data_IF_180231321507
#
_entry.id   IF_180231321507
#
_cell.length_a   1.000
_cell.length_b   1.000
_cell.length_c   1.000
_cell.angle_alpha   90.00
_cell.angle_beta   90.00
_cell.angle_gamma   90.00
#
_symmetry.space_group_name_H-M   'P 1'
#
loop_
_entity.id
_entity.type
_entity.pdbx_description
1 polymer ?
#
# COMPACT_ATOMS: atom_id res chain seq x y z
N UNK A 1 57.94 38.42 2.00
CA UNK A 1 57.19 38.15 3.28
C UNK A 1 55.43 37.95 2.18
N UNK A 2 54.80 39.61 1.83
CA UNK A 2 53.02 39.53 1.56
C UNK A 2 52.98 39.11 0.37
N UNK A 3 54.22 38.08 -0.80
CA UNK A 3 53.40 37.48 -2.07
C UNK A 3 53.11 35.73 -1.14
N UNK A 4 53.47 35.28 -0.45
CA UNK A 4 53.37 34.45 0.34
C UNK A 4 51.92 34.03 0.99
N UNK A 5 51.72 35.41 1.46
CA UNK A 5 50.36 35.54 2.40
C UNK A 5 48.83 35.52 1.60
N UNK A 6 49.26 36.23 0.59
CA UNK A 6 48.14 36.06 -1.07
C UNK A 6 47.62 34.71 -1.40
N UNK A 7 48.52 34.19 -1.42
CA UNK A 7 48.58 32.18 -1.90
C UNK A 7 47.94 31.42 -1.19
N UNK A 8 48.26 31.48 0.49
CA UNK A 8 47.94 30.85 1.13
C UNK A 8 46.06 30.98 1.57
N UNK A 9 45.82 32.27 1.35
CA UNK A 9 44.52 32.71 1.76
C UNK A 9 43.57 32.64 0.04
N UNK A 10 44.22 32.63 -0.75
CA UNK A 10 43.15 31.98 -2.35
C UNK A 10 43.24 30.20 -2.36
N UNK A 11 44.24 29.32 -1.67
CA UNK A 11 44.12 27.96 -1.39
C UNK A 11 42.91 27.90 -0.44
N UNK A 12 42.83 28.38 0.52
CA UNK A 12 41.82 28.07 1.61
C UNK A 12 40.42 28.32 1.37
N UNK A 13 40.86 29.35 0.36
CA UNK A 13 39.37 30.29 -0.49
C UNK A 13 38.90 28.39 -1.47
N UNK A 14 39.35 28.16 -2.15
CA UNK A 14 39.65 27.10 -2.99
C UNK A 14 38.89 25.92 -2.46
N UNK A 15 39.85 25.77 -1.14
CA UNK A 15 39.57 24.29 -0.64
C UNK A 15 37.85 24.22 -0.03
N UNK A 16 37.69 25.31 0.06
CA UNK A 16 36.20 25.50 0.86
C UNK A 16 35.15 25.36 0.23
N UNK A 17 35.36 25.87 -1.14
CA UNK A 17 34.26 25.64 -2.27
C UNK A 17 34.29 24.26 -3.06
N UNK A 18 35.25 23.14 -2.26
CA UNK A 18 34.72 21.99 -2.48
C UNK A 18 33.77 21.09 -2.00
N UNK A 19 33.00 21.12 -1.21
CA UNK A 19 32.20 20.30 -0.82
C UNK A 19 30.58 20.64 -1.04
N UNK A 20 30.69 20.38 -2.60
CA UNK A 20 29.55 20.15 -3.37
C UNK A 20 29.47 18.62 -3.50
N UNK A 21 28.36 18.17 -2.20
CA UNK A 21 27.60 17.45 -2.50
C UNK A 21 26.88 17.42 -3.98
N UNK A 22 27.76 16.35 -4.75
CA UNK A 22 26.55 16.16 -6.32
C UNK A 22 24.92 16.04 -5.86
N UNK A 23 24.51 16.65 -5.96
CA UNK A 23 23.12 15.98 -5.14
C UNK A 23 22.62 15.61 -6.53
N UNK A 24 22.54 14.05 -6.69
CA UNK A 24 22.35 13.01 -7.43
C UNK A 24 20.67 12.87 -7.02
N UNK A 25 19.79 13.56 -7.94
CA UNK A 25 18.58 13.55 -8.06
C UNK A 25 18.24 12.41 -8.78
N UNK A 26 16.95 11.53 -8.22
CA UNK A 26 16.24 10.83 -8.96
C UNK A 26 15.57 11.68 -9.86
N UNK A 27 14.67 11.08 -11.08
CA UNK A 27 13.87 11.54 -12.28
C UNK A 27 12.66 10.91 -12.20
N UNK A 28 11.89 11.19 -12.26
CA UNK A 28 10.42 10.79 -12.68
C UNK A 28 9.87 10.60 -14.21
N UNK A 29 10.23 10.01 -14.60
CA UNK A 29 9.77 10.46 -16.46
C UNK A 29 7.80 9.65 -16.29
N UNK A 30 7.29 10.42 -15.85
CA UNK A 30 5.56 10.22 -16.52
C UNK A 30 4.89 10.82 -18.09
N UNK A 31 4.96 9.52 -18.58
CA UNK A 31 4.64 9.15 -19.89
C UNK A 31 3.26 9.03 -20.07
N UNK A 32 2.63 9.57 -20.85
CA UNK A 32 0.88 9.06 -21.00
C UNK A 32 1.18 8.09 -22.52
N UNK A 33 0.66 7.06 -22.36
CA UNK A 33 0.48 6.18 -23.70
C UNK A 33 -1.05 5.86 -23.75
N UNK A 34 -2.02 6.34 -22.81
CA UNK A 34 -3.27 6.56 -23.24
C UNK A 34 -3.85 7.80 -24.46
N UNK A 35 -4.52 6.89 -24.99
CA UNK A 35 -5.10 8.08 -26.31
C UNK A 35 -5.70 9.18 -25.89
N UNK A 36 -6.04 9.31 -24.86
CA UNK A 36 -6.89 11.00 -24.02
C UNK A 36 -6.04 11.58 -23.63
N UNK A 37 -5.99 12.50 -22.78
CA UNK A 37 -5.40 13.49 -22.33
C UNK A 37 -5.70 13.20 -20.60
N UNK A 38 -4.74 13.05 -20.12
CA UNK A 38 -4.75 13.02 -18.73
C UNK A 38 -3.65 14.14 -17.79
N UNK A 39 -4.60 14.03 -16.34
CA UNK A 39 -3.44 14.83 -15.62
C UNK A 39 -2.98 14.62 -14.38
N UNK A 40 -2.33 14.09 -14.67
CA UNK A 40 -1.20 13.50 -13.46
C UNK A 40 -1.52 14.39 -12.06
N UNK A 41 -1.46 13.66 -10.80
CA UNK A 41 -1.37 14.34 -9.39
C UNK A 41 -0.29 13.67 -8.87
N UNK A 42 -0.10 14.62 -7.82
CA UNK A 42 1.17 14.44 -7.05
C UNK A 42 0.69 14.89 -5.45
N UNK A 43 1.62 13.81 -4.54
CA UNK A 43 1.24 14.20 -3.59
C UNK A 43 2.64 13.64 -2.53
N UNK A 44 3.38 14.49 -2.23
CA UNK A 44 4.63 14.67 -1.22
C UNK A 44 3.71 13.97 0.27
N UNK A 45 4.25 12.98 0.60
CA UNK A 45 4.41 12.75 2.33
C UNK A 45 4.17 13.75 3.57
N UNK A 46 3.74 13.33 4.60
CA UNK A 46 3.89 14.53 5.54
C UNK A 46 4.91 15.01 6.19
N UNK A 47 5.65 16.52 6.15
CA UNK A 47 6.88 16.75 6.97
C UNK A 47 8.19 16.92 5.70
N UNK A 48 7.60 16.94 4.53
CA UNK A 48 8.16 16.79 3.27
C UNK A 48 7.96 18.07 2.45
N UNK A 49 8.76 18.92 1.82
CA UNK A 49 8.48 19.44 0.77
C UNK A 49 7.62 19.13 -0.54
N UNK A 50 7.06 19.82 -0.65
CA UNK A 50 6.03 19.34 -1.85
C UNK A 50 6.61 19.04 -3.61
N UNK A 51 6.78 18.21 -4.35
CA UNK A 51 7.17 18.50 -5.53
C UNK A 51 5.93 19.59 -6.00
N UNK A 52 7.04 20.20 -7.35
CA UNK A 52 6.14 20.93 -7.95
C UNK A 52 6.53 20.92 -9.38
N UNK A 53 5.37 20.64 -10.47
CA UNK A 53 4.18 20.61 -9.65
C UNK A 53 3.59 19.68 -8.77
N UNK A 54 2.53 19.87 -7.90
CA UNK A 54 1.81 18.82 -7.44
C UNK A 54 0.15 18.50 -8.66
N UNK A 55 0.33 19.13 -9.79
CA UNK A 55 -0.82 18.91 -10.58
C UNK A 55 -0.61 19.38 -11.69
N UNK A 56 -0.42 18.63 -13.05
CA UNK A 56 -0.33 18.96 -14.63
C UNK A 56 -1.34 17.91 -15.74
N UNK A 57 -1.23 18.84 -16.90
CA UNK A 57 -1.60 17.88 -18.22
C UNK A 57 -1.14 17.49 -18.40
N UNK A 58 -1.22 16.20 -19.54
CA UNK A 58 -0.31 15.66 -20.06
C UNK A 58 -1.13 14.95 -21.05
N UNK A 59 -0.99 15.52 -22.71
CA UNK A 59 -1.73 14.80 -23.66
C UNK A 59 -1.09 13.89 -23.95
N UNK A 60 -2.05 12.95 -24.92
CA UNK A 60 -1.63 11.38 -25.40
C UNK A 60 -0.07 11.70 -26.60
N UNK A 61 0.51 10.58 -25.65
CA UNK A 61 2.21 10.41 -26.53
C UNK A 61 2.65 11.32 -25.40
N UNK A 62 2.73 12.71 -25.00
CA UNK A 62 3.39 12.93 -23.92
C UNK A 62 3.96 12.50 -23.15
N UNK A 63 5.17 12.90 -22.61
CA UNK A 63 5.98 12.90 -21.32
C UNK A 63 6.37 14.17 -20.22
N UNK A 64 6.64 14.10 -19.27
CA UNK A 64 6.95 14.92 -18.39
C UNK A 64 7.91 14.45 -17.46
N UNK A 65 9.37 14.94 -17.35
CA UNK A 65 10.42 14.55 -16.70
C UNK A 65 10.00 15.46 -15.25
N UNK A 66 10.33 14.96 -14.06
CA UNK A 66 10.03 15.65 -12.72
C UNK A 66 11.73 15.44 -12.01
N UNK A 67 12.48 16.29 -11.87
CA UNK A 67 13.31 16.14 -10.48
C UNK A 67 12.67 15.73 -9.20
N UNK A 68 12.85 14.46 -8.47
CA UNK A 68 12.44 14.25 -7.57
C UNK A 68 13.99 13.69 -6.17
N UNK A 69 13.51 14.85 -5.04
CA UNK A 69 14.77 14.68 -3.99
C UNK A 69 15.11 12.97 -4.17
N UNK A 70 16.31 12.78 -3.28
CA UNK A 70 16.85 11.44 -3.70
C UNK A 70 16.24 10.49 -2.20
N UNK A 71 15.80 11.32 -1.03
CA UNK A 71 14.74 10.82 -0.10
C UNK A 71 13.56 11.55 -0.24
N UNK A 72 12.34 10.47 -1.47
CA UNK A 72 11.03 11.14 -1.18
C UNK A 72 9.77 10.31 -0.86
N UNK A 73 9.05 10.25 -0.41
CA UNK A 73 8.06 9.56 0.19
C UNK A 73 6.69 9.84 -0.58
N UNK A 74 5.88 9.30 -1.55
CA UNK A 74 4.61 10.24 -2.27
C UNK A 74 3.71 9.57 -2.60
N UNK A 75 2.35 9.80 -3.61
CA UNK A 75 2.00 9.14 -4.50
C UNK A 75 2.07 9.93 -5.68
N UNK A 76 1.48 9.16 -6.94
CA UNK A 76 1.53 9.73 -8.68
C UNK A 76 0.34 8.97 -8.73
N UNK A 77 -0.56 9.85 -9.01
CA UNK A 77 -1.84 9.38 -9.61
C UNK A 77 -2.36 9.87 -11.23
N UNK A 78 -3.29 9.66 -11.96
CA UNK A 78 -3.65 10.48 -12.78
C UNK A 78 -5.32 10.18 -12.73
N UNK A 79 -5.53 11.87 -13.05
CA UNK A 79 -7.24 11.86 -13.63
C UNK A 79 -7.45 11.90 -14.42
N UNK A 80 -8.64 11.73 -15.22
CA UNK A 80 -9.30 11.50 -16.14
C UNK A 80 -10.40 11.99 -16.24
N UNK A 81 -11.14 12.51 -17.83
CA UNK A 81 -12.18 13.27 -18.07
C UNK A 81 -12.22 14.09 -17.67
N UNK A 82 -11.31 15.28 -17.17
CA UNK A 82 -11.41 16.81 -16.01
C UNK A 82 -11.41 17.77 -17.89
N UNK A 83 -12.51 18.82 -16.99
CA UNK A 83 -12.80 20.10 -17.27
C UNK A 83 -12.68 20.95 -16.62
N UNK A 84 -12.33 22.51 -17.19
CA UNK A 84 -12.58 23.59 -16.91
C UNK A 84 -13.33 24.78 -17.73
N UNK A 85 -14.26 24.18 -17.58
CA UNK A 85 -15.70 24.62 -18.81
C UNK A 85 -15.22 26.54 -17.94
N UNK A 86 -15.97 27.23 -18.95
CA UNK A 86 -15.30 28.99 -18.77
C UNK A 86 -16.40 29.65 -17.33
N UNK A 87 -15.53 29.81 -16.16
CA UNK A 87 -16.22 30.12 -15.49
C UNK A 87 -16.05 29.03 -13.94
N UNK A 88 -16.09 27.65 -14.53
CA UNK A 88 -16.15 27.18 -13.51
C UNK A 88 -14.86 26.41 -12.93
N UNK A 89 -14.42 25.66 -11.52
CA UNK A 89 -13.45 25.27 -11.06
C UNK A 89 -13.10 24.13 -11.79
N UNK A 90 -11.98 23.59 -12.03
CA UNK A 90 -11.11 22.42 -12.58
C UNK A 90 -11.66 21.43 -11.95
N UNK A 91 -11.97 20.14 -12.65
CA UNK A 91 -12.90 19.27 -12.44
C UNK A 91 -12.78 18.21 -12.78
N UNK A 92 -12.59 16.20 -12.59
CA UNK A 92 -12.20 15.20 -13.57
C UNK A 92 -13.23 14.27 -12.59
N UNK A 93 -13.68 13.53 -13.36
CA UNK A 93 -14.48 12.15 -12.96
C UNK A 93 -14.13 11.58 -12.44
N UNK A 94 -13.02 11.56 -12.43
CA UNK A 94 -11.96 10.08 -11.89
C UNK A 94 -10.91 10.70 -11.14
N UNK A 95 -10.46 10.48 -10.27
CA UNK A 95 -9.27 10.37 -9.02
C UNK A 95 -9.42 11.91 -8.87
N UNK A 96 -9.96 13.01 -8.97
CA UNK A 96 -10.08 14.21 -8.81
C UNK A 96 -9.35 14.38 -7.26
N UNK A 97 -8.62 15.81 -7.47
CA UNK A 97 -8.01 16.18 -5.99
C UNK A 97 -8.68 17.09 -5.37
N UNK A 98 -10.36 18.08 -5.75
CA UNK A 98 -10.68 18.88 -5.23
C UNK A 98 -10.31 20.01 -4.72
N UNK A 99 -8.91 20.61 -5.26
CA UNK A 99 -8.66 21.47 -5.16
C UNK A 99 -8.94 22.84 -6.37
N UNK A 100 -9.86 22.26 -7.38
CA UNK A 100 -10.61 22.88 -8.01
C UNK A 100 -9.63 23.74 -9.22
N UNK A 101 -8.64 23.06 -9.12
CA UNK A 101 -7.19 23.25 -9.90
C UNK A 101 -6.66 22.64 -10.67
N UNK A 102 -5.92 22.81 -11.54
CA UNK A 102 -4.50 21.43 -11.97
C UNK A 102 -3.96 20.84 -11.26
N UNK A 103 -3.42 21.91 -10.42
CA UNK A 103 -2.85 21.62 -9.32
C UNK A 103 -3.56 20.93 -8.39
N UNK A 104 -2.81 19.93 -7.32
CA UNK A 104 -3.51 19.44 -6.32
C UNK A 104 -3.30 20.14 -5.06
N UNK A 105 -2.07 21.44 -4.57
CA UNK A 105 -1.35 21.43 -3.88
C UNK A 105 -1.55 20.23 -2.55
N UNK A 106 -1.07 19.63 -2.62
CA UNK A 106 -1.05 18.90 -1.44
C UNK A 106 -2.49 17.58 -0.95
N UNK A 107 -3.52 18.39 -1.77
CA UNK A 107 -4.75 16.91 -1.61
C UNK A 107 -4.22 16.07 -2.43
N UNK A 108 -4.43 14.28 -1.92
CA UNK A 108 -4.52 13.52 -2.65
C UNK A 108 -5.75 12.90 -3.32
N UNK A 109 -5.80 12.07 -4.54
CA UNK A 109 -7.23 11.43 -5.14
C UNK A 109 -8.80 10.82 -4.02
N UNK A 110 -9.42 11.59 -4.50
CA UNK A 110 -10.46 11.43 -4.57
C UNK A 110 -10.76 9.52 -5.02
N UNK A 111 -11.03 8.80 -4.16
CA UNK A 111 -11.03 7.56 -5.20
C UNK A 111 -12.40 7.59 -5.57
N UNK A 112 -12.61 6.26 -6.80
CA UNK A 112 -11.92 5.56 -6.83
C UNK A 112 -10.37 6.08 -7.67
N UNK A 113 -9.10 5.60 -7.56
CA UNK A 113 -7.87 6.02 -7.99
C UNK A 113 -6.61 4.73 -8.05
N UNK A 114 -6.06 4.27 -9.17
CA UNK A 114 -4.79 3.79 -9.44
C UNK A 114 -3.79 4.77 -8.95
N UNK A 115 -3.10 4.01 -7.59
CA UNK A 115 -1.77 5.02 -7.30
C UNK A 115 -0.66 4.05 -7.59
N UNK A 116 0.61 5.00 -8.03
CA UNK A 116 1.89 4.85 -7.93
C UNK A 116 2.64 5.13 -6.70
N UNK A 117 3.09 4.01 -5.78
CA UNK A 117 3.42 4.47 -4.32
C UNK A 117 4.84 4.45 -4.53
N UNK A 118 5.63 5.63 -3.86
CA UNK A 118 7.10 5.08 -3.78
C UNK A 118 7.56 5.79 -2.76
N UNK A 119 9.02 4.68 -2.08
CA UNK A 119 9.81 5.38 -1.01
C UNK A 119 11.56 5.55 -1.58
N UNK A 120 11.67 6.57 -1.89
CA UNK A 120 13.32 6.68 -2.37
C UNK A 120 13.97 6.36 -1.58
N UNK A 121 15.15 6.34 -1.87
CA UNK A 121 16.32 6.01 -0.89
C UNK A 121 15.94 5.82 0.56
N UNK A 122 15.04 4.27 0.70
CA UNK A 122 14.53 3.66 1.76
C UNK A 122 15.08 2.84 2.57
N UNK A 123 15.05 1.65 2.89
CA UNK A 123 15.70 0.63 3.57
C UNK A 123 17.10 0.27 2.73
N UNK A 124 18.24 -0.03 3.16
CA UNK A 124 19.37 0.00 3.03
C UNK A 124 19.86 1.23 1.64
N UNK A 125 19.04 2.31 1.47
CA UNK A 125 19.16 3.14 0.27
C UNK A 125 18.58 2.66 -0.77
N UNK A 126 17.86 1.51 -0.80
CA UNK A 126 17.46 0.80 -1.79
C UNK A 126 15.91 1.76 -2.11
N UNK A 127 15.49 1.98 -3.45
CA UNK A 127 13.80 2.47 -3.57
C UNK A 127 12.35 1.37 -2.99
N UNK A 128 11.51 1.77 -3.04
CA UNK A 128 10.64 0.98 -3.28
C UNK A 128 9.69 1.18 -3.84
N UNK A 129 8.82 0.74 -4.37
CA UNK A 129 7.74 1.48 -5.34
C UNK A 129 6.41 -0.02 -6.03
N UNK A 130 5.44 0.55 -6.00
CA UNK A 130 4.42 -0.39 -6.70
C UNK A 130 3.01 0.31 -6.99
N UNK A 131 2.63 -0.74 -7.76
CA UNK A 131 1.05 0.03 -8.12
C UNK A 131 -0.04 -0.44 -7.17
N UNK A 132 -0.89 0.36 -6.49
CA UNK A 132 -1.88 -0.08 -5.85
C UNK A 132 -3.12 0.53 -6.02
N UNK A 133 -4.10 -0.75 -5.84
CA UNK A 133 -5.72 -0.46 -6.25
C UNK A 133 -6.46 -0.95 -4.93
N UNK A 134 -5.74 -0.39 -3.63
CA UNK A 134 -6.83 0.15 -2.86
C UNK A 134 -7.38 0.84 -2.67
N UNK A 135 -7.25 1.74 -3.17
CA UNK A 135 -8.30 2.96 -3.33
C UNK A 135 -9.26 2.91 -4.37
N UNK A 136 -9.31 1.74 -5.30
CA UNK A 136 -9.81 1.58 -6.44
C UNK A 136 -8.85 1.56 -8.03
N UNK A 137 -9.41 1.50 -9.02
CA UNK A 137 -9.06 1.63 -10.14
C UNK A 137 -9.53 2.79 -11.22
N UNK A 138 -9.13 3.28 -11.72
CA UNK A 138 -9.31 4.27 -12.79
C UNK A 138 -8.55 4.30 -14.15
N UNK A 139 -7.37 4.13 -14.04
CA UNK A 139 -6.52 3.94 -15.74
C UNK A 139 -5.52 3.03 -15.17
N UNK A 140 -4.55 2.35 -16.63
CA UNK A 140 -3.61 1.44 -16.39
C UNK A 140 -2.34 2.09 -15.95
N UNK A 141 -1.94 1.62 -15.73
CA UNK A 141 -0.55 2.23 -15.05
C UNK A 141 1.11 1.02 -14.35
N UNK A 142 2.14 1.55 -14.84
CA UNK A 142 3.33 0.90 -14.95
C UNK A 142 4.36 1.38 -14.20
N UNK A 143 4.95 1.18 -13.50
CA UNK A 143 6.40 1.70 -12.97
C UNK A 143 7.25 1.05 -13.09
N UNK A 144 8.61 1.66 -14.24
CA UNK A 144 9.35 0.95 -15.04
C UNK A 144 10.83 1.55 -14.29
N UNK A 145 11.53 0.63 -13.35
CA UNK A 145 12.74 1.50 -12.49
C UNK A 145 13.76 1.30 -13.85
N UNK A 146 14.53 2.46 -14.05
CA UNK A 146 15.58 2.79 -15.12
C UNK A 146 16.66 3.03 -14.45
N UNK A 147 17.87 2.20 -14.19
CA UNK A 147 19.41 2.29 -13.59
C UNK A 147 18.92 2.04 -11.94
N UNK A 148 20.23 1.84 -11.07
CA UNK A 148 19.92 1.25 -9.93
C UNK A 148 20.23 -0.24 -9.79
N UNK A 149 20.76 -1.10 -10.67
CA UNK A 149 20.99 -2.75 -10.18
C UNK A 149 22.38 -2.64 -9.13
N UNK A 150 23.29 -1.65 -9.00
CA UNK A 150 24.50 -1.87 -8.44
C UNK A 150 24.64 -2.19 -7.22
N UNK A 151 23.65 -2.49 -6.67
CA UNK A 151 23.65 -2.85 -4.78
C UNK A 151 22.98 -3.77 -4.32
N UNK A 152 22.76 -4.85 -5.52
CA UNK A 152 22.16 -6.36 -5.19
C UNK A 152 20.62 -6.11 -5.33
N UNK A 153 19.60 -5.37 -5.73
CA UNK A 153 18.41 -5.38 -5.66
C UNK A 153 18.25 -5.09 -7.00
N UNK A 154 17.22 -6.30 -7.36
CA UNK A 154 16.08 -6.49 -8.35
C UNK A 154 15.33 -5.71 -8.52
N UNK A 155 15.31 -4.39 -9.80
CA UNK A 155 14.37 -3.22 -10.38
C UNK A 155 13.31 -4.23 -10.95
N UNK A 156 12.24 -4.19 -10.52
CA UNK A 156 11.54 -5.13 -11.53
C UNK A 156 9.90 -4.31 -11.61
N UNK A 157 9.61 -4.21 -13.54
CA UNK A 157 8.46 -3.26 -12.89
C UNK A 157 7.25 -4.11 -12.57
N UNK A 158 6.45 -2.83 -12.05
CA UNK A 158 4.92 -3.33 -11.09
C UNK A 158 3.81 -2.23 -11.91
N UNK A 159 2.70 -2.76 -12.16
CA UNK A 159 1.61 -2.33 -12.73
C UNK A 159 0.78 -2.98 -12.74
N UNK A 160 -0.77 -2.33 -13.08
CA UNK A 160 -1.46 -2.82 -13.29
C UNK A 160 -2.07 -2.37 -15.30
N UNK A 161 -1.42 -3.47 -15.95
CA UNK A 161 -1.47 -3.46 -17.78
C UNK A 161 -3.24 -3.40 -18.14
N UNK A 162 -3.92 -4.14 -17.51
CA UNK A 162 -5.52 -4.15 -18.20
C UNK A 162 -5.90 -3.32 -17.77
N UNK A 163 -7.20 -2.96 -18.50
CA UNK A 163 -8.43 -1.82 -18.55
C UNK A 163 -9.17 -2.88 -17.86
N UNK A 164 -9.36 -2.34 -16.40
CA UNK A 164 -10.45 -3.24 -15.08
C UNK A 164 -11.78 -2.85 -15.09
N UNK A 165 -11.87 -1.71 -16.08
CA UNK A 165 -13.33 -0.74 -16.32
C UNK A 165 -14.16 -1.72 -16.80
N UNK A 166 -13.53 -1.96 -18.09
CA UNK A 166 -14.89 -2.86 -19.16
C UNK A 166 -15.24 -4.23 -18.09
N UNK A 167 -14.30 -4.48 -17.24
CA UNK A 167 -14.43 -6.21 -16.63
C UNK A 167 -15.04 -5.80 -14.97
N UNK A 168 -14.97 -4.54 -14.61
CA UNK A 168 -15.76 -4.05 -13.53
C UNK A 168 -16.91 -4.37 -13.25
N UNK A 169 -17.23 -5.05 -12.23
CA UNK A 169 -18.71 -5.80 -11.84
C UNK A 169 -19.54 -4.19 -11.26
N UNK A 170 -21.00 -4.01 -11.83
CA UNK A 170 -22.08 -3.08 -12.53
C UNK A 170 -21.82 -2.49 -10.40
N UNK A 171 -21.78 -3.19 -9.66
CA UNK A 171 -21.66 -2.52 -8.49
C UNK A 171 -21.08 -1.46 -7.93
N UNK A 172 -19.75 -1.82 -8.48
CA UNK A 172 -18.37 -0.87 -8.01
C UNK A 172 -18.17 -0.45 -9.58
N UNK A 173 -18.56 -0.20 -10.33
CA UNK A 173 -18.65 0.64 -11.13
C UNK A 173 -18.86 1.90 -11.28
N UNK A 174 -17.58 3.06 -11.55
CA UNK A 174 -18.03 4.59 -11.59
C UNK A 174 -18.92 4.82 -13.34
N UNK A 175 -19.83 5.49 -13.29
CA UNK A 175 -20.32 5.79 -14.55
C UNK A 175 -20.01 7.05 -14.92
N UNK A 176 -19.78 7.12 -16.54
CA UNK A 176 -19.99 8.72 -16.11
C UNK A 176 -21.07 9.42 -16.71
N UNK A 177 -20.86 10.04 -15.66
CA UNK A 177 -22.61 11.49 -15.90
C UNK A 177 -23.60 11.84 -17.05
N UNK A 178 -22.73 11.44 -17.86
CA UNK A 178 -23.99 11.57 -19.30
C UNK A 178 -24.85 10.32 -19.53
N UNK A 179 -25.01 9.47 -18.72
CA UNK A 179 -26.07 8.59 -19.33
C UNK A 179 -25.26 7.45 -19.81
N UNK A 180 -24.11 7.00 -19.84
CA UNK A 180 -23.23 6.11 -20.88
C UNK A 180 -23.18 4.88 -19.65
N UNK A 181 -23.43 3.78 -19.70
CA UNK A 181 -23.15 2.71 -19.02
C UNK A 181 -21.58 2.40 -18.92
N UNK A 182 -20.69 2.98 -19.79
CA UNK A 182 -19.35 2.46 -19.61
C UNK A 182 -18.88 3.08 -18.47
N UNK A 183 -17.98 2.43 -17.81
CA UNK A 183 -17.46 2.38 -16.58
C UNK A 183 -16.54 2.97 -16.23
N UNK A 184 -15.59 4.16 -16.11
CA UNK A 184 -14.74 4.78 -16.30
C UNK A 184 -13.91 4.59 -14.56
N UNK A 185 -14.36 4.33 -14.12
CA UNK A 185 -13.63 3.98 -12.86
C UNK A 185 -14.06 2.86 -11.87
N UNK A 186 -13.70 1.78 -11.16
CA UNK A 186 -13.93 0.63 -10.74
C UNK A 186 -13.27 1.00 -9.00
N UNK A 187 -14.64 0.80 -8.25
CA UNK A 187 -14.29 1.29 -6.48
C UNK A 187 -13.52 0.04 -6.18
N UNK A 188 -12.55 -0.16 -5.40
CA UNK A 188 -12.18 -0.95 -4.76
C UNK A 188 -13.23 -1.48 -4.02
N UNK A 189 -13.56 -2.97 -3.33
CA UNK A 189 -14.59 -3.24 -2.33
C UNK A 189 -14.46 -2.41 -1.07
N UNK A 190 -13.28 -2.07 -0.56
CA UNK A 190 -13.21 -0.64 0.48
C UNK A 190 -14.01 0.31 0.19
N UNK A 191 -14.11 0.94 -0.98
CA UNK A 191 -14.10 2.30 -1.40
C UNK A 191 -15.78 1.91 -1.34
N UNK A 192 -16.13 1.05 -2.13
CA UNK A 192 -17.98 0.75 -2.51
C UNK A 192 -18.56 0.55 -1.17
N UNK A 193 -17.93 -0.12 0.09
CA UNK A 193 -18.74 -0.03 1.38
C UNK A 193 -18.65 1.41 1.83
N UNK A 194 -17.56 2.39 2.33
CA UNK A 194 -17.30 3.28 2.67
C UNK A 194 -18.90 3.77 2.03
N UNK A 195 -19.53 4.28 0.62
CA UNK A 195 -20.42 4.98 0.10
C UNK A 195 -21.75 4.34 1.01
N UNK A 196 -22.23 2.84 1.01
CA UNK A 196 -22.78 2.26 1.03
C UNK A 196 -23.15 2.67 3.26
N UNK A 197 -21.95 3.08 3.84
CA UNK A 197 -22.32 3.24 5.22
C UNK A 197 -22.31 4.70 5.48
N UNK A 198 -22.03 5.87 4.24
CA UNK A 198 -22.32 7.11 4.65
C UNK A 198 -24.20 7.34 4.03
N UNK A 199 -24.79 6.05 3.30
CA UNK A 199 -25.62 6.72 2.60
C UNK A 199 -26.81 5.99 3.92
N UNK A 200 -26.40 5.41 5.27
CA UNK A 200 -27.09 4.85 6.62
C UNK A 200 -27.04 5.94 7.15
N UNK A 201 -27.82 7.23 6.79
CA UNK A 201 -27.47 8.44 8.62
C UNK A 201 -28.09 7.70 9.52
N UNK A 202 -27.75 7.35 11.11
CA UNK A 202 -28.28 6.93 12.01
C UNK A 202 -27.96 5.80 12.84
N UNK A 203 -26.98 5.10 12.30
CA UNK A 203 -26.39 3.75 13.36
C UNK A 203 -24.59 4.29 13.61
N UNK A 204 -24.87 4.44 15.10
CA UNK A 204 -23.54 4.39 15.70
C UNK A 204 -22.84 3.01 14.82
N UNK A 205 -21.67 3.15 14.67
CA UNK A 205 -21.27 1.82 14.06
C UNK A 205 -20.54 0.88 15.17
N UNK A 206 -21.15 -0.08 15.58
CA UNK A 206 -20.82 -0.74 16.79
C UNK A 206 -19.15 -1.31 16.15
N UNK A 207 -17.78 -0.52 17.31
CA UNK A 207 -17.10 -0.96 16.81
C UNK A 207 -16.44 -2.29 17.22
N UNK A 208 -17.45 -2.94 17.25
CA UNK A 208 -16.92 -4.55 18.03
C UNK A 208 -16.70 -5.94 16.99
N UNK A 209 -17.20 -5.35 15.65
CA UNK A 209 -16.47 -6.82 14.61
C UNK A 209 -15.55 -6.17 13.58
N UNK A 210 -14.23 -6.04 14.68
CA UNK A 210 -12.82 -5.63 13.57
C UNK A 210 -11.73 -6.13 13.82
N UNK A 211 -10.97 -7.63 13.36
CA UNK A 211 -10.20 -8.23 13.42
C UNK A 211 -9.30 -7.45 13.49
N UNK A 212 -7.93 -7.00 14.07
CA UNK A 212 -7.16 -6.12 14.14
C UNK A 212 -5.89 -6.68 14.29
N UNK A 213 -4.53 -6.05 13.55
CA UNK A 213 -3.33 -6.78 13.68
C UNK A 213 -2.65 -4.84 13.73
N UNK A 214 -2.13 -5.07 15.24
CA UNK A 214 -1.61 -3.61 15.93
C UNK A 214 -0.12 -3.82 15.27
N UNK A 215 0.62 -3.14 15.16
CA UNK A 215 1.56 -2.95 15.25
C UNK A 215 2.48 -1.62 16.15
N UNK A 216 2.77 -2.51 17.64
CA UNK A 216 3.41 -1.25 18.46
C UNK A 216 4.75 -1.49 18.47
N UNK A 217 5.28 -0.49 18.42
CA UNK A 217 6.79 -0.30 19.03
C UNK A 217 6.74 -0.10 20.64
N UNK A 218 7.53 -0.92 21.70
CA UNK A 218 7.31 -0.51 22.60
C UNK A 218 9.20 -0.16 23.09
N UNK A 219 9.30 1.09 23.34
CA UNK A 219 10.25 1.50 24.01
C UNK A 219 10.94 0.51 25.00
N UNK A 220 11.89 -0.33 25.13
CA UNK A 220 12.35 -1.25 25.81
C UNK A 220 13.49 0.19 26.72
N UNK A 221 12.95 0.59 27.67
CA UNK A 221 13.89 1.50 28.65
C UNK A 221 15.00 0.26 29.42
N UNK A 222 15.87 -0.25 28.37
CA UNK A 222 17.14 -0.98 28.99
C UNK A 222 18.36 -0.25 28.15
N UNK A 223 19.48 0.43 29.16
CA UNK A 223 20.34 0.42 28.75
C UNK A 223 21.33 -0.22 28.15
N UNK A 224 21.24 -0.37 26.70
CA UNK A 224 22.53 -1.39 25.31
C UNK A 224 21.67 -0.74 24.37
N UNK A 225 22.63 -0.62 23.21
CA UNK A 225 22.87 -0.64 21.45
C UNK A 225 21.97 -1.78 21.22
N UNK A 226 21.09 -1.91 21.31
CA UNK A 226 20.13 -3.32 21.10
C UNK A 226 19.28 -2.66 20.13
N UNK A 227 19.11 -3.55 18.65
CA UNK A 227 18.13 -3.30 18.00
C UNK A 227 16.51 -3.29 18.13
N UNK A 228 16.31 -1.88 17.28
CA UNK A 228 14.45 -1.75 17.35
C UNK A 228 14.06 -2.60 16.47
N UNK A 229 13.24 -3.29 17.20
CA UNK A 229 12.36 -4.31 17.26
C UNK A 229 10.71 -3.95 17.06
N UNK A 230 10.05 -4.70 16.84
CA UNK A 230 8.82 -3.94 17.06
C UNK A 230 7.71 -5.50 17.44
N UNK A 231 6.55 -4.66 17.77
CA UNK A 231 5.50 -6.26 18.67
C UNK A 231 4.54 -6.13 17.66
N UNK A 232 3.96 -6.92 17.26
CA UNK A 232 2.60 -7.46 16.29
C UNK A 232 2.07 -8.14 17.00
N UNK A 233 1.10 -7.31 17.60
CA UNK A 233 -0.16 -8.09 18.19
C UNK A 233 -1.34 -8.10 17.47
N UNK A 234 -1.75 -9.29 17.36
CA UNK A 234 -2.88 -9.89 16.61
C UNK A 234 -3.87 -10.11 17.37
N UNK A 235 -5.48 -9.09 17.30
CA UNK A 235 -6.58 -9.46 17.65
C UNK A 235 -7.62 -9.86 17.15
N UNK A 236 -8.20 -11.05 17.28
CA UNK A 236 -9.66 -11.40 16.68
C UNK A 236 -10.83 -10.67 17.40
N UNK A 237 -11.12 -10.06 16.42
CA UNK A 237 -12.50 -10.08 17.08
C UNK A 237 -14.15 -10.10 15.98
N UNK A 238 -13.50 -11.19 14.88
CA UNK A 238 -14.51 -11.86 14.50
C UNK A 238 -15.59 -12.76 15.38
N UNK A 239 -16.57 -13.06 14.59
CA UNK A 239 -17.25 -13.75 15.81
C UNK A 239 -17.05 -15.30 15.45
N UNK A 240 -15.88 -15.36 15.07
CA UNK A 240 -15.38 -17.27 15.05
C UNK A 240 -13.78 -17.03 15.05
N UNK A 241 -13.27 -18.08 15.33
CA UNK A 241 -11.82 -18.66 15.37
C UNK A 241 -11.41 -17.79 14.09
N UNK A 242 -9.72 -17.65 14.14
CA UNK A 242 -9.30 -17.21 12.58
C UNK A 242 -7.75 -18.27 12.88
N UNK A 243 -7.21 -18.01 12.37
CA UNK A 243 -5.96 -19.28 12.06
C UNK A 243 -4.82 -18.55 11.64
N UNK A 244 -4.04 -17.19 11.90
CA UNK A 244 -3.01 -16.14 11.05
C UNK A 244 -1.90 -17.02 10.97
N UNK A 245 -1.41 -16.65 9.53
CA UNK A 245 -0.50 -17.18 8.74
C UNK A 245 0.68 -16.23 8.78
N UNK A 246 1.95 -16.36 9.02
CA UNK A 246 3.06 -15.93 9.31
C UNK A 246 3.84 -16.29 8.18
N UNK A 247 4.70 -15.45 7.41
CA UNK A 247 5.43 -15.34 6.14
C UNK A 247 6.64 -14.29 6.43
N UNK A 248 7.32 -15.04 6.68
CA UNK A 248 8.92 -14.15 6.69
C UNK A 248 9.47 -13.99 4.95
N UNK A 249 9.90 -12.90 4.56
CA UNK A 249 10.43 -12.51 3.91
C UNK A 249 11.63 -12.97 3.09
N UNK A 250 12.13 -13.46 2.00
CA UNK A 250 13.43 -13.83 1.48
C UNK A 250 14.52 -13.07 2.52
N UNK A 251 15.68 -13.59 3.31
CA UNK A 251 16.88 -12.83 4.40
C UNK A 251 15.93 -12.41 5.48
N UNK A 252 14.68 -12.42 6.01
CA UNK A 252 14.19 -11.99 6.79
C UNK A 252 14.04 -13.22 7.95
N UNK A 253 14.48 -13.36 9.71
CA UNK A 253 14.17 -14.68 9.82
C UNK A 253 12.72 -14.69 9.86
N UNK A 254 12.55 -16.22 10.24
CA UNK A 254 11.25 -16.71 11.22
C UNK A 254 10.84 -16.01 12.18
N UNK A 255 9.76 -15.72 12.48
CA UNK A 255 9.27 -15.48 13.94
C UNK A 255 8.98 -16.87 14.68
N UNK A 256 8.75 -16.48 15.98
CA UNK A 256 8.51 -17.58 16.85
C UNK A 256 7.68 -18.58 16.40
N UNK A 257 6.67 -18.53 15.22
CA UNK A 257 5.84 -19.46 14.70
C UNK A 257 5.34 -18.54 13.14
N UNK A 258 5.06 -20.00 12.06
CA UNK A 258 4.29 -19.39 10.76
C UNK A 258 2.86 -19.15 11.12
N UNK A 259 2.05 -20.09 12.02
CA UNK A 259 0.63 -20.23 12.03
C UNK A 259 0.17 -20.46 12.68
N UNK A 260 -0.93 -20.02 13.45
CA UNK A 260 -1.08 -20.33 14.86
C UNK A 260 -2.73 -19.97 15.20
N UNK A 261 -3.22 -20.41 15.91
CA UNK A 261 -4.89 -20.65 16.49
C UNK A 261 -5.01 -19.23 17.23
N UNK A 262 -6.16 -18.21 16.96
CA UNK A 262 -6.41 -17.11 17.23
C UNK A 262 -8.04 -17.56 17.87
N UNK A 263 -8.57 -17.68 19.09
CA UNK A 263 -10.20 -18.07 19.35
C UNK A 263 -10.79 -16.15 18.79
N UNK A 264 -12.21 -16.46 19.03
CA UNK A 264 -12.96 -14.82 19.18
C UNK A 264 -12.72 -14.42 20.61
N UNK A 265 -12.06 -12.82 20.28
CA UNK A 265 -11.91 -12.29 21.18
C UNK A 265 -10.76 -12.27 22.05
N UNK A 266 -9.84 -13.02 21.09
CA UNK A 266 -8.08 -13.34 21.96
C UNK A 266 -7.40 -12.60 21.01
N UNK A 267 -6.31 -12.41 21.84
CA UNK A 267 -4.87 -11.46 21.40
C UNK A 267 -4.11 -12.34 21.65
N UNK A 268 -3.06 -12.31 20.60
CA UNK A 268 -1.45 -12.70 21.15
C UNK A 268 -0.35 -12.03 19.93
N UNK A 269 0.95 -11.93 20.85
CA UNK A 269 1.54 -10.80 21.12
C UNK A 269 2.93 -11.94 20.00
N UNK A 270 3.65 -10.86 19.39
CA UNK A 270 4.67 -11.37 18.61
C UNK A 270 6.18 -10.18 18.84
N UNK A 271 7.51 -10.53 18.99
CA UNK A 271 8.26 -9.48 18.53
C UNK A 271 8.89 -9.89 17.25
N UNK A 272 9.10 -9.33 16.57
CA UNK A 272 9.79 -8.99 15.13
C UNK A 272 11.27 -8.52 15.74
N UNK A 273 12.25 -8.35 14.84
CA UNK A 273 13.75 -8.61 15.44
C UNK A 273 13.65 -6.81 14.18
N UNK A 274 14.53 -6.03 14.22
CA UNK A 274 14.64 -4.77 13.19
C UNK A 274 14.81 -5.35 12.04
N UNK A 275 14.88 -4.62 11.30
CA UNK A 275 14.86 -5.10 9.59
C UNK A 275 14.18 -6.28 9.18
N UNK A 276 13.25 -6.86 9.54
CA UNK A 276 11.79 -7.48 9.77
C UNK A 276 11.45 -7.49 8.40
N UNK A 277 10.54 -8.41 7.97
CA UNK A 277 10.35 -7.44 6.43
C UNK A 277 9.38 -9.70 6.23
N UNK A 278 7.82 -9.14 5.57
CA UNK A 278 6.74 -10.35 5.68
C UNK A 278 5.19 -9.83 5.25
N UNK A 279 4.81 -10.88 5.39
CA UNK A 279 3.16 -10.48 5.43
C UNK A 279 2.51 -11.81 6.42
N UNK A 280 1.29 -11.18 6.52
CA UNK A 280 -0.16 -12.04 7.64
C UNK A 280 -0.94 -11.66 6.76
N UNK A 281 -1.63 -13.18 7.30
CA UNK A 281 -3.10 -13.59 6.04
C UNK A 281 -3.59 -14.40 7.85
N UNK A 282 -4.99 -14.11 7.78
CA UNK A 282 -6.12 -14.95 8.58
C UNK A 282 -6.57 -16.23 7.63
N UNK A 283 -6.73 -17.22 8.14
CA UNK A 283 -7.23 -18.58 7.96
C UNK A 283 -8.61 -18.57 8.30
N UNK A 284 -9.39 -18.96 7.68
CA UNK A 284 -10.90 -19.49 8.44
C UNK A 284 -11.35 -21.10 7.96
N UNK A 285 -12.45 -21.56 8.96
CA UNK A 285 -12.85 -22.75 8.99
C UNK A 285 -11.69 -23.78 8.93
N UNK A 286 -10.98 -23.41 9.17
CA UNK A 286 -9.85 -24.44 9.64
C UNK A 286 -10.33 -25.82 10.31
N UNK A 287 -10.09 -27.11 9.82
CA UNK A 287 -9.90 -28.46 10.98
C UNK A 287 -8.56 -29.09 10.47
N UNK A 288 -7.68 -28.86 11.84
CA UNK A 288 -6.44 -29.78 11.62
C UNK A 288 -6.67 -31.22 12.75
N UNK A 289 -7.45 -32.36 11.51
CA UNK A 289 -6.82 -33.48 11.70
C UNK A 289 -5.89 -34.39 11.56
N UNK A 290 -5.72 -34.93 12.93
CA UNK A 290 -4.00 -35.86 13.13
C UNK A 290 -3.98 -37.05 12.00
N UNK A 291 -4.70 -36.93 11.10
CA UNK A 291 -4.34 -38.05 9.90
C UNK A 291 -4.87 -37.75 8.36
N UNK A 292 -3.96 -39.02 7.46
CA UNK A 292 -3.56 -38.13 6.22
C UNK A 292 -4.67 -37.96 5.26
N UNK A 293 -5.80 -37.15 5.77
CA UNK A 293 -6.68 -36.21 5.04
C UNK A 293 -6.22 -34.72 5.13
N UNK A 294 -5.65 -34.43 4.63
CA UNK A 294 -4.90 -32.87 5.10
C UNK A 294 -5.63 -31.99 5.23
N UNK A 295 -5.61 -31.19 6.75
CA UNK A 295 -5.71 -30.67 7.58
C UNK A 295 -5.76 -29.18 6.55
N UNK A 296 -7.12 -28.79 5.85
CA UNK A 296 -7.70 -27.43 5.20
C UNK A 296 -8.45 -26.36 6.11
N UNK A 297 -7.62 -25.08 5.33
CA UNK A 297 -8.77 -24.01 6.08
C UNK A 297 -10.04 -23.74 4.77
N UNK A 298 -10.73 -23.40 4.87
CA UNK A 298 -11.71 -23.28 3.58
C UNK A 298 -10.97 -21.65 2.66
N UNK A 299 -10.52 -20.72 3.43
CA UNK A 299 -9.93 -19.83 2.57
C UNK A 299 -8.85 -19.71 3.66
N UNK A 300 -7.42 -18.72 2.78
CA UNK A 300 -5.83 -18.33 3.06
C UNK A 300 -5.36 -19.89 3.58
N UNK A 301 -6.02 -21.02 3.37
CA UNK A 301 -4.91 -21.95 3.62
C UNK A 301 -3.81 -21.84 2.46
N UNK A 302 -2.76 -22.85 3.73
CA UNK A 302 -1.03 -22.61 3.15
C UNK A 302 -0.82 -23.48 2.84
N UNK A 303 -1.63 -24.92 2.41
CA UNK A 303 -1.33 -25.96 2.00
C UNK A 303 -0.21 -26.59 2.92
N UNK A 304 0.18 -26.44 3.91
CA UNK A 304 0.67 -27.00 5.17
C UNK A 304 0.33 -28.43 5.67
N UNK A 305 -0.76 -28.72 5.46
CA UNK A 305 -1.63 -29.43 6.19
C UNK A 305 -1.50 -29.74 7.39
N UNK A 306 -0.99 -28.22 8.65
CA UNK A 306 -0.78 -28.70 9.48
C UNK A 306 -1.40 -26.68 10.25
N UNK A 307 -1.40 -26.60 11.30
CA UNK A 307 -1.27 -24.93 11.71
C UNK A 307 -0.23 -23.75 11.01
N UNK A 308 0.87 -24.73 11.51
CA UNK A 308 1.91 -24.31 11.39
C UNK A 308 1.91 -24.31 9.24
N UNK A 309 2.09 -22.67 8.87
CA UNK A 309 2.38 -22.63 7.35
C UNK A 309 4.34 -23.04 7.02
N UNK A 310 5.06 -23.27 7.59
CA UNK A 310 6.06 -23.79 7.56
C UNK A 310 6.76 -22.87 6.20
N UNK A 311 6.57 -21.76 6.26
CA UNK A 311 7.42 -20.86 5.42
C UNK A 311 6.26 -20.76 3.12
N UNK A 312 5.07 -21.47 3.91
CA UNK A 312 4.63 -21.45 2.41
C UNK A 312 3.65 -20.09 2.82
N UNK A 313 2.95 -19.71 1.54
CA UNK A 313 2.19 -18.21 1.64
C UNK A 313 0.59 -18.93 1.70
N UNK A 314 -0.34 -17.76 1.83
CA UNK A 314 -1.38 -18.38 1.73
C UNK A 314 -1.84 -18.36 0.26
N UNK A 315 -3.21 -19.72 0.22
CA UNK A 315 -3.61 -19.71 -1.08
C UNK A 315 -4.82 -18.53 -1.34
N UNK A 316 -4.75 -17.98 -2.51
CA UNK A 316 -5.96 -16.72 -2.71
C UNK A 316 -7.07 -17.46 -2.81
N UNK A 317 -7.88 -16.60 -2.60
CA UNK A 317 -8.43 -15.80 -2.39
C UNK A 317 -7.66 -15.03 -0.60
N UNK A 318 -7.08 -14.50 -0.10
CA UNK A 318 -6.55 -14.08 1.02
C UNK A 318 -6.52 -12.63 0.90
N UNK A 319 -7.04 -11.84 2.43
CA UNK A 319 -6.59 -10.41 2.84
C UNK A 319 -5.18 -10.31 3.67
N UNK A 320 -4.33 -9.90 2.59
CA UNK A 320 -2.69 -10.03 3.08
C UNK A 320 -2.41 -8.39 4.30
N UNK A 321 -1.76 -9.01 5.25
CA UNK A 321 -1.08 -7.67 5.48
C UNK A 321 0.62 -7.74 5.23
N UNK A 322 0.97 -6.62 4.61
CA UNK A 322 2.29 -6.63 4.66
C UNK A 322 3.14 -6.02 4.93
N UNK A 323 4.42 -5.80 5.38
CA UNK A 323 5.19 -5.28 6.64
C UNK A 323 6.70 -5.31 6.51
N UNK A 324 7.24 -4.30 6.36
CA UNK A 324 8.66 -4.08 6.34
C UNK A 324 8.68 -3.27 7.62
N UNK A 325 10.34 -3.23 8.60
CA UNK A 325 10.52 -3.37 9.77
C UNK A 325 11.78 -2.15 9.63
N UNK A 326 11.65 -1.00 10.55
CA UNK A 326 13.06 -0.58 10.09
C UNK A 326 13.90 -0.43 9.31
N UNK A 327 12.92 -0.52 8.07
CA UNK A 327 13.54 0.50 6.52
C UNK A 327 14.11 1.46 6.64
N UNK A 328 15.19 1.91 6.07
CA UNK A 328 15.92 3.31 5.91
C UNK A 328 15.69 4.02 6.37
N UNK A 329 16.54 4.43 7.37
CA UNK A 329 17.17 5.16 8.25
C UNK A 329 15.73 4.94 9.49
N UNK A 330 15.39 4.37 9.86
CA UNK A 330 14.44 3.12 10.97
C UNK A 330 12.83 3.41 10.48
N UNK A 331 12.45 3.84 9.69
CA UNK A 331 11.12 3.62 9.55
C UNK A 331 10.48 2.46 9.30
N UNK A 332 8.97 2.43 9.27
CA UNK A 332 8.57 1.05 9.21
C UNK A 332 7.61 1.37 8.07
N UNK A 333 7.31 0.66 7.12
CA UNK A 333 6.41 0.41 5.78
C UNK A 333 5.02 -0.56 6.17
N UNK A 334 4.29 -1.01 5.87
CA UNK A 334 3.16 -1.40 6.16
C UNK A 334 1.88 -0.99 5.21
N UNK A 335 0.99 -1.98 4.99
CA UNK A 335 -0.18 -2.13 3.81
C UNK A 335 -0.83 -3.17 4.38
N UNK A 336 -2.10 -2.91 3.88
CA UNK A 336 -3.31 -4.36 3.76
C UNK A 336 -3.52 -3.99 2.38
N UNK A 337 -3.66 -5.50 1.81
CA UNK A 337 -3.20 -5.51 0.50
C UNK A 337 -4.52 -7.08 -0.08
N UNK A 338 -5.19 -6.02 -1.15
CA UNK A 338 -6.25 -6.89 -1.88
C UNK A 338 -6.23 -7.46 -3.14
N UNK A 339 -4.70 -7.50 -3.65
CA UNK A 339 -4.08 -7.81 -5.13
C UNK A 339 -4.64 -9.46 -4.95
N UNK A 340 -4.27 -10.35 -3.73
CA UNK A 340 -4.95 -11.35 -3.88
C UNK A 340 -5.95 -11.70 -3.85
N UNK A 341 -6.98 -10.98 -3.27
CA UNK A 341 -8.35 -11.38 -3.18
C UNK A 341 -8.67 -10.72 -1.79
N UNK A 342 -9.93 -10.76 -1.14
CA UNK A 342 -10.36 -11.20 0.04
C UNK A 342 -10.57 -12.10 0.84
N UNK A 343 -10.63 -12.79 2.02
CA UNK A 343 -11.20 -13.70 3.00
C UNK A 343 -12.18 -13.01 3.90
N UNK A 344 -11.47 -12.34 4.36
CA UNK A 344 -11.35 -11.60 6.47
C UNK A 344 -11.49 -10.07 5.86
N UNK A 345 -12.14 -9.20 6.77
CA UNK A 345 -11.44 -7.64 6.96
C UNK A 345 -10.37 -7.64 8.45
N UNK A 346 -9.43 -6.38 6.88
CA UNK A 346 -7.99 -6.68 8.09
C UNK A 346 -7.65 -5.15 8.13
N UNK A 347 -7.53 -4.96 9.36
CA UNK A 347 -6.43 -3.67 9.18
C UNK A 347 -5.66 -3.71 10.35
N UNK A 348 -4.22 -2.58 10.10
CA UNK A 348 -2.91 -2.91 10.52
C UNK A 348 -3.43 -1.06 11.58
N UNK A 349 -3.01 -1.01 12.49
CA UNK A 349 -2.79 -0.02 13.56
C UNK A 349 -1.57 -0.03 13.89
N UNK A 350 -0.97 1.35 14.05
CA UNK A 350 0.35 1.40 14.71
C UNK A 350 0.19 2.06 16.28
N UNK A 351 0.75 1.57 16.90
CA UNK A 351 1.00 2.48 18.24
C UNK A 351 2.51 2.34 19.16
N UNK A 352 2.70 3.71 19.42
CA UNK A 352 3.94 4.29 19.09
C UNK A 352 4.37 4.81 17.72
N UNK A 353 6.33 4.93 17.91
CA UNK A 353 6.63 5.52 16.93
C UNK A 353 6.56 6.94 16.58
N UNK A 354 7.45 7.43 15.51
CA UNK A 354 7.53 8.99 15.15
C UNK A 354 6.88 9.18 13.67
N UNK A 355 6.23 10.69 13.01
CA UNK A 355 6.30 10.00 11.99
C UNK A 355 4.59 9.88 11.69
N UNK A 356 4.10 9.62 10.53
CA UNK A 356 2.69 9.76 9.73
C UNK A 356 1.76 8.60 10.83
N UNK A 357 2.14 7.27 10.67
CA UNK A 357 1.77 6.30 11.44
C UNK A 357 0.03 6.02 11.22
N UNK A 358 -0.39 5.78 9.71
CA UNK A 358 -1.74 6.54 9.71
C UNK A 358 -1.98 4.60 9.70
N UNK A 359 -3.23 4.60 9.99
CA UNK A 359 -3.97 3.09 10.18
C UNK A 359 -4.43 3.07 8.51
N UNK A 360 -4.32 1.21 8.20
CA UNK A 360 -4.53 0.98 6.94
C UNK A 360 -5.63 -0.36 6.72
N UNK A 361 -5.99 -0.15 5.90
CA UNK A 361 -7.16 -1.65 5.41
C UNK A 361 -8.37 -1.81 5.48
N UNK A 362 -9.25 -2.32 5.37
CA UNK A 362 -10.66 -2.62 5.59
C UNK A 362 -11.34 -3.06 6.53
N UNK A 363 -12.21 -2.95 7.29
CA UNK A 363 -12.82 -3.42 8.31
C UNK A 363 -13.98 -3.98 7.73
N UNK A 364 -15.30 -3.76 6.35
CA UNK A 364 -16.07 -4.24 6.05
C UNK A 364 -15.51 -5.32 5.48
N UNK A 365 -16.83 -6.11 5.74
CA UNK A 365 -16.82 -7.62 5.43
C UNK A 365 -17.38 -7.45 3.43
N UNK A 366 -16.22 -7.66 3.10
CA UNK A 366 -16.20 -7.39 1.38
C UNK A 366 -17.10 -8.65 0.98
N UNK A 367 -16.92 -9.79 1.54
CA UNK A 367 -18.01 -11.06 0.98
C UNK A 367 -19.22 -10.67 0.41
N UNK A 368 -20.02 -9.55 1.48
CA UNK A 368 -21.46 -9.24 1.21
C UNK A 368 -22.22 -8.57 0.36
N UNK A 369 -20.87 -7.63 0.27
CA UNK A 369 -20.89 -6.91 -1.08
C UNK A 369 -19.86 -7.72 -2.60
N UNK A 370 -19.63 -8.85 -2.50
CA UNK A 370 -18.86 -9.39 -3.28
C UNK A 370 -19.79 -9.86 -4.92
N UNK A 371 -19.28 -9.26 -5.74
CA UNK A 371 -20.23 -9.36 -7.11
C UNK A 371 -19.97 -11.30 -7.51
N UNK A 372 -21.11 -12.01 -7.91
CA UNK A 372 -21.18 -13.14 -8.28
C UNK A 372 -20.03 -13.80 -8.80
N UNK A 373 -19.33 -12.96 -10.04
CA UNK A 373 -17.91 -13.70 -10.63
C UNK A 373 -16.73 -13.48 -10.20
N UNK A 374 -16.97 -13.01 -8.92
CA UNK A 374 -15.65 -12.84 -8.01
C UNK A 374 -15.81 -13.71 -6.52
N UNK A 375 -16.67 -14.25 -6.37
CA UNK A 375 -17.04 -15.00 -5.09
C UNK A 375 -16.63 -15.94 -4.88
N UNK A 376 -15.73 -17.28 -4.32
CA UNK A 376 -15.03 -18.06 -4.07
C UNK A 376 -16.24 -18.57 -3.38
N UNK A 377 -16.53 -20.16 -3.51
CA UNK A 377 -17.18 -20.76 -2.96
C UNK A 377 -16.56 -22.40 -2.37
N UNK A 378 -16.57 -22.47 -1.36
CA UNK A 378 -15.78 -23.76 -1.36
C UNK A 378 -16.73 -24.75 -1.02
N UNK A 379 -16.95 -25.99 -1.57
CA UNK A 379 -17.80 -27.08 -1.54
C UNK A 379 -17.52 -28.19 -0.45
N UNK A 380 -16.82 -27.69 0.55
CA UNK A 380 -17.14 -28.64 1.75
C UNK A 380 -18.10 -28.53 2.54
N UNK A 381 -19.15 -27.96 2.35
CA UNK A 381 -20.25 -27.98 2.91
C UNK A 381 -21.38 -28.69 2.69
N UNK A 382 -21.63 -29.11 1.44
CA UNK A 382 -22.75 -30.19 0.69
C UNK A 382 -22.79 -31.54 0.98
N UNK A 383 -21.54 -31.99 2.28
CA UNK A 383 -22.39 -33.55 2.70
C UNK A 383 -22.48 -33.47 4.27
N UNK A 384 -23.44 -32.26 4.47
CA UNK A 384 -24.23 -32.23 6.05
C UNK A 384 -25.41 -31.34 5.75
N UNK A 385 -26.11 -32.38 4.90
CA UNK A 385 -28.20 -32.22 5.25
C UNK A 385 -28.33 -33.42 4.72
#
# INVERSE_FOLDING_TARGET
MGRLLLSAAFLSLLLSFSLFSEVGSTTFKIVNKCRHTIWPGILTGANRPPLNPTGFTLRSGGSRTLRVPRAWSGRVWARTHCSAASGERFSCATADCASGRVECGGAGAIPPATLAEFTLNGDAGLDFYDVSLVDGYNLPMLIVARGGGGRGGACSPTGCLVDLNGACPRELSVARGNGSRESVACRSACEAQKLLSARKDSAELPLVNKSMMYIGRHHARLSSPAAFGATFTFVNKCDHTVWPGILANAGSPSLDTTGFELPQDSTRSFSAPAGWSGRFWGRTGCAFSGSSQGAACLTGDCGSGREECGGLGAAPPATLAEVTLGAGGGLDFYDVSLVDGYNLPMVIETTGGTGTCASTGCVTDLNRACPAELRFISYFTEEMH
#
